data_IF_806855940178
#
_entry.id   IF_806855940178
#
_cell.length_a   1.000
_cell.length_b   1.000
_cell.length_c   1.000
_cell.angle_alpha   90.00
_cell.angle_beta   90.00
_cell.angle_gamma   90.00
#
_symmetry.space_group_name_H-M   'P 1'
#
loop_
_entity.id
_entity.type
_entity.pdbx_description
1 polymer ?
#
# COMPACT_ATOMS: atom_id res chain seq x y z
N UNK A 1 4.20 5.51 6.57
CA UNK A 1 4.45 6.66 6.11
C UNK A 1 3.63 7.71 5.65
N UNK A 2 4.00 8.87 5.55
CA UNK A 2 3.08 10.57 5.30
C UNK A 2 3.53 10.61 3.72
N UNK A 3 2.20 11.30 3.19
CA UNK A 3 1.85 11.83 2.06
C UNK A 3 2.79 12.68 1.04
N UNK A 4 3.30 13.69 2.29
CA UNK A 4 3.85 14.91 1.89
C UNK A 4 5.62 14.90 1.95
N UNK A 5 5.93 13.63 1.61
CA UNK A 5 7.24 13.49 2.12
C UNK A 5 7.34 11.82 0.88
N UNK A 6 8.88 12.05 0.46
CA UNK A 6 9.17 10.78 -0.94
C UNK A 6 8.59 9.60 -0.90
N UNK A 7 7.87 9.01 0.66
CA UNK A 7 6.63 7.86 0.56
C UNK A 7 5.96 8.20 0.38
N UNK A 8 5.06 9.17 -0.47
CA UNK A 8 4.01 9.46 -0.56
C UNK A 8 3.42 8.36 -2.01
N UNK A 9 4.51 8.14 -2.81
CA UNK A 9 4.08 6.98 -3.24
C UNK A 9 3.80 5.18 -3.19
N UNK A 10 4.16 5.37 -1.66
CA UNK A 10 3.75 3.36 -1.69
C UNK A 10 2.83 3.55 -1.00
N UNK A 11 2.35 5.21 -0.23
CA UNK A 11 0.89 5.19 0.33
C UNK A 11 -0.27 5.53 -0.74
N UNK A 12 0.17 6.21 -2.21
CA UNK A 12 -1.13 6.12 -2.80
C UNK A 12 -1.42 4.84 -3.99
N UNK A 13 0.02 3.92 -3.53
CA UNK A 13 -0.03 2.64 -4.09
C UNK A 13 -1.01 2.06 -3.21
N UNK A 14 -1.01 2.35 -1.82
CA UNK A 14 -2.18 1.41 -0.84
C UNK A 14 -3.57 1.80 -1.44
N UNK A 15 -3.57 3.06 -1.24
CA UNK A 15 -5.36 3.64 -1.83
C UNK A 15 -6.08 3.30 -2.95
N UNK A 16 -4.90 3.04 -3.90
CA UNK A 16 -5.63 2.36 -5.10
C UNK A 16 -6.16 0.68 -4.97
N UNK A 17 -4.99 0.17 -4.33
CA UNK A 17 -5.63 -1.20 -4.16
C UNK A 17 -6.88 -1.01 -2.86
N UNK A 18 -6.44 -0.19 -1.78
CA UNK A 18 -7.68 -0.24 -0.83
C UNK A 18 -8.95 -0.16 -1.47
N UNK A 19 -9.18 0.95 -2.25
CA UNK A 19 -10.51 1.31 -3.14
C UNK A 19 -11.04 0.01 -3.75
N UNK A 20 -10.13 -0.69 -4.42
CA UNK A 20 -10.69 -1.99 -5.51
C UNK A 20 -10.93 -2.81 -4.08
N UNK A 21 -10.12 -3.23 -3.38
CA UNK A 21 -10.54 -4.09 -2.48
C UNK A 21 -12.13 -3.64 -1.40
N UNK A 22 -12.21 -2.43 -1.44
CA UNK A 22 -13.36 -2.05 -0.87
C UNK A 22 -14.83 -1.78 -1.89
N UNK A 23 -14.46 -2.06 -2.73
CA UNK A 23 -15.55 -1.73 -4.25
C UNK A 23 -15.85 -4.10 -4.24
N UNK A 24 -14.90 -4.51 -4.14
CA UNK A 24 -15.25 -5.76 -4.12
C UNK A 24 -15.59 -6.50 -2.76
N UNK A 25 -15.42 -6.05 -1.82
CA UNK A 25 -15.30 -6.48 -0.41
C UNK A 25 -17.03 -5.82 0.14
N UNK A 26 -17.51 -4.95 -0.15
CA UNK A 26 -18.50 -3.82 0.32
C UNK A 26 -19.63 -4.60 0.28
N UNK A 27 -19.80 -5.49 -0.42
CA UNK A 27 -21.00 -6.76 -0.29
C UNK A 27 -20.94 -7.86 0.30
N UNK A 28 -19.61 -8.22 0.93
CA UNK A 28 -19.31 -9.67 1.69
C UNK A 28 -19.58 -9.52 2.92
N UNK A 29 -19.89 -10.80 3.16
CA UNK A 29 -19.73 -10.71 5.24
C UNK A 29 -18.43 -10.48 5.35
N UNK A 30 -17.32 -10.12 5.15
CA UNK A 30 -16.81 -9.71 5.57
C UNK A 30 -16.08 -8.23 4.82
N UNK A 31 -16.25 -7.20 4.85
CA UNK A 31 -16.14 -5.82 4.75
C UNK A 31 -14.41 -5.29 4.83
N UNK A 32 -14.26 -4.73 4.17
CA UNK A 32 -13.08 -4.26 4.42
C UNK A 32 -12.44 -3.51 5.33
N UNK A 33 -11.63 -3.40 6.11
CA UNK A 33 -11.25 -2.49 7.31
C UNK A 33 -10.16 -1.55 6.88
N UNK A 34 -9.99 -0.54 6.94
CA UNK A 34 -8.57 0.10 7.05
C UNK A 34 -8.30 0.91 8.38
N UNK A 35 -6.58 0.91 8.66
CA UNK A 35 -6.00 1.36 9.02
C UNK A 35 -4.68 2.40 8.68
N UNK A 36 -4.62 3.62 8.78
CA UNK A 36 -3.38 4.53 9.34
C UNK A 36 -2.95 4.81 9.70
N UNK A 37 -1.54 5.32 9.16
CA UNK A 37 -0.39 5.53 10.88
C UNK A 37 0.07 7.40 10.55
N UNK A 38 -0.98 7.46 9.63
CA UNK A 38 -0.73 9.32 9.45
C UNK A 38 -2.19 9.89 9.41
N UNK A 39 -2.50 11.23 9.95
CA UNK A 39 -3.77 11.97 9.89
C UNK A 39 -4.09 12.36 8.59
N UNK A 40 -3.02 12.66 7.42
CA UNK A 40 -3.83 12.99 5.85
C UNK A 40 -4.29 11.49 5.33
N UNK A 41 -3.30 10.73 5.88
CA UNK A 41 -3.81 9.30 4.94
C UNK A 41 -4.99 8.74 6.06
N UNK A 42 -5.16 9.14 7.08
CA UNK A 42 -6.48 8.51 7.50
C UNK A 42 -7.81 9.11 7.19
N UNK A 43 -7.59 10.42 6.60
CA UNK A 43 -8.78 11.02 5.87
C UNK A 43 -8.97 10.47 4.48
N UNK A 44 -7.64 9.73 3.75
CA UNK A 44 -7.64 9.88 2.25
C UNK A 44 -8.58 8.11 2.53
N UNK A 45 -7.97 7.15 3.60
CA UNK A 45 -8.55 6.16 3.46
C UNK A 45 -10.14 6.23 3.68
N UNK A 46 -10.74 6.85 4.68
CA UNK A 46 -11.90 7.25 4.20
C UNK A 46 -12.45 7.22 3.46
N UNK A 47 -11.96 8.29 2.47
CA UNK A 47 -12.45 8.67 1.50
C UNK A 47 -12.25 7.80 0.53
N UNK A 48 -11.41 6.51 0.41
CA UNK A 48 -11.29 5.92 -0.50
C UNK A 48 -12.11 4.81 -0.46
N UNK A 49 -12.08 4.03 0.50
CA UNK A 49 -13.28 3.36 1.31
C UNK A 49 -14.89 3.73 0.63
N UNK A 50 -15.47 5.01 1.45
CA UNK A 50 -16.49 5.25 0.90
C UNK A 50 -16.76 5.59 -0.80
N UNK A 51 -15.83 6.17 -1.23
CA UNK A 51 -15.98 5.66 -3.16
C UNK A 51 -16.08 4.72 -3.45
N UNK A 52 -15.31 3.67 -3.06
CA UNK A 52 -15.13 1.94 -3.20
C UNK A 52 -16.94 1.42 -3.48
N UNK A 53 -17.59 1.94 -1.85
CA UNK A 53 -19.38 1.56 -1.68
C UNK A 53 -19.76 2.64 -2.57
N UNK A 54 -19.83 3.26 -3.01
CA UNK A 54 -20.11 4.04 -3.94
C UNK A 54 -19.93 3.43 -5.39
N UNK A 55 -18.92 3.11 -5.39
CA UNK A 55 -18.61 2.50 -6.83
C UNK A 55 -19.56 1.55 -7.25
N UNK A 56 -19.49 0.43 -5.90
CA UNK A 56 -20.67 -0.97 -5.40
C UNK A 56 -21.85 -0.36 -5.55
N UNK A 57 -22.27 0.33 -5.82
CA UNK A 57 -23.83 0.96 -5.60
C UNK A 57 -24.91 0.44 -4.35
N UNK A 58 -23.57 0.66 -3.29
CA UNK A 58 -24.24 0.09 -1.73
C UNK A 58 -23.26 1.39 -0.77
N UNK A 59 -23.92 2.71 -1.52
CA UNK A 59 -23.20 4.01 -0.63
C UNK A 59 -24.01 3.63 0.83
N UNK A 60 -25.03 3.22 1.38
CA UNK A 60 -26.34 3.07 2.48
C UNK A 60 -25.18 1.97 3.54
N UNK A 61 -24.26 1.35 3.21
CA UNK A 61 -23.98 0.44 3.74
C UNK A 61 -22.20 0.76 4.32
N UNK A 62 -21.91 1.81 4.19
CA UNK A 62 -20.18 2.50 4.47
C UNK A 62 -20.62 2.94 5.75
N UNK A 63 -20.26 2.27 6.92
CA UNK A 63 -19.49 3.15 8.20
C UNK A 63 -18.53 3.39 8.15
N UNK A 64 -18.29 5.31 8.55
CA UNK A 64 -16.78 5.61 7.97
C UNK A 64 -16.18 5.27 9.95
N UNK A 65 -15.99 4.61 10.61
CA UNK A 65 -15.20 3.93 11.50
C UNK A 65 -15.03 3.09 11.16
N UNK A 66 -15.02 2.27 9.65
CA UNK A 66 -14.58 1.20 9.22
C UNK A 66 -12.95 1.57 9.02
N UNK A 67 -12.45 2.84 8.76
CA UNK A 67 -11.24 3.43 8.54
C UNK A 67 -10.75 4.51 9.91
N UNK A 68 -9.94 4.51 10.02
CA UNK A 68 -9.56 5.18 11.23
C UNK A 68 -7.46 4.85 11.58
N UNK A 69 -7.31 6.01 12.14
CA UNK A 69 -5.74 6.28 12.58
C UNK A 69 -5.60 5.23 13.94
N UNK A 70 -4.67 4.51 13.39
CA UNK A 70 -4.26 3.86 14.95
C UNK A 70 -3.35 3.89 15.84
N UNK A 71 -1.99 4.66 14.96
CA UNK A 71 -1.19 5.80 15.78
C UNK A 71 -0.53 6.08 15.01
N UNK A 72 0.64 7.66 15.47
CA UNK A 72 1.02 8.73 14.31
C UNK A 72 2.62 8.38 14.32
N UNK A 73 2.70 7.17 15.12
CA UNK A 73 4.54 6.64 15.09
C UNK A 73 4.48 5.28 14.60
N UNK A 74 5.57 4.77 14.06
CA UNK A 74 5.40 3.10 13.41
C UNK A 74 4.99 2.00 14.54
N UNK A 75 5.92 2.07 15.99
CA UNK A 75 5.30 1.48 16.64
C UNK A 75 4.00 1.35 17.27
N UNK A 76 3.23 2.72 17.49
CA UNK A 76 1.91 2.91 17.34
C UNK A 76 1.39 2.58 16.91
N UNK A 77 1.40 2.99 15.77
CA UNK A 77 0.30 2.33 14.31
C UNK A 77 0.63 0.96 14.94
N UNK A 78 1.61 -0.05 14.78
CA UNK A 78 1.01 -1.13 14.86
C UNK A 78 0.96 -1.74 16.10
N UNK A 79 0.96 -1.07 17.27
CA UNK A 79 0.12 -1.00 18.76
C UNK A 79 -1.13 -0.88 18.43
N UNK A 80 -1.92 0.13 17.65
CA UNK A 80 -3.62 0.10 17.83
C UNK A 80 -3.95 -0.80 16.34
N UNK A 81 -3.20 -1.40 15.67
CA UNK A 81 -3.67 -1.99 14.27
C UNK A 81 -3.33 -3.57 14.88
N UNK A 82 -2.89 -4.03 15.73
CA UNK A 82 -2.09 -5.24 15.79
C UNK A 82 -3.85 -5.91 16.20
N UNK A 83 -4.50 -5.44 16.96
CA UNK A 83 -5.88 -6.06 17.37
C UNK A 83 -6.98 -5.67 16.23
N UNK A 84 -6.85 -5.19 14.82
CA UNK A 84 -7.86 -4.98 14.05
C UNK A 84 -8.01 -6.25 13.79
N UNK A 85 -7.30 -7.37 13.51
CA UNK A 85 -7.86 -8.28 13.09
C UNK A 85 -8.90 -9.08 13.13
N UNK A 86 -8.44 -9.58 14.67
CA UNK A 86 -9.14 -10.41 15.91
C UNK A 86 -10.19 -10.20 16.34
N UNK A 87 -10.57 -8.86 16.13
CA UNK A 87 -11.48 -8.19 16.99
C UNK A 87 -12.80 -8.05 15.25
N UNK A 88 -12.21 -7.75 14.53
CA UNK A 88 -13.16 -7.04 13.37
C UNK A 88 -13.23 -8.91 12.05
N UNK A 89 -12.73 -10.31 12.80
CA UNK A 89 -12.60 -11.24 12.06
C UNK A 89 -12.50 -10.70 10.58
N UNK A 90 -10.99 -10.08 10.16
CA UNK A 90 -10.40 -10.44 9.07
C UNK A 90 -9.78 -11.25 8.24
N UNK A 91 -9.84 -11.75 7.52
CA UNK A 91 -9.82 -13.02 6.53
C UNK A 91 -8.28 -12.82 6.17
N UNK A 92 -7.94 -11.83 5.63
CA UNK A 92 -6.35 -11.42 4.47
C UNK A 92 -5.88 -10.01 5.64
N UNK A 93 -5.12 -10.01 6.09
CA UNK A 93 -4.18 -8.62 6.13
C UNK A 93 -3.31 -8.00 4.97
N UNK A 94 -3.63 -6.52 4.46
CA UNK A 94 -2.86 -6.10 3.37
C UNK A 94 -2.41 -4.83 4.18
N UNK A 95 -0.93 -5.30 3.92
CA UNK A 95 0.06 -4.18 4.62
C UNK A 95 0.64 -3.52 3.41
N UNK A 96 0.50 -2.23 2.82
CA UNK A 96 1.13 -1.77 1.38
C UNK A 96 1.39 -0.60 2.28
N UNK A 97 2.86 0.44 1.88
CA UNK A 97 3.44 1.26 2.05
C UNK A 97 4.26 1.34 2.63
N UNK A 98 4.86 2.38 3.63
CA UNK A 98 6.02 2.33 3.94
C UNK A 98 6.44 2.32 5.33
N UNK A 99 7.00 1.24 5.59
CA UNK A 99 6.85 -0.07 7.01
C UNK A 99 8.39 -0.36 7.37
N UNK A 100 8.42 0.45 8.61
CA UNK A 100 10.39 -0.34 8.59
C UNK A 100 9.88 -1.78 9.62
N UNK A 101 11.38 -2.50 10.05
CA UNK A 101 11.46 -3.73 11.35
C UNK A 101 10.00 -3.56 11.81
N UNK A 102 9.16 -2.87 12.45
CA UNK A 102 7.67 -2.70 13.03
C UNK A 102 6.90 -3.59 12.41
N UNK A 103 7.05 -4.07 11.32
CA UNK A 103 6.13 -4.73 10.37
C UNK A 103 6.17 -6.07 10.69
N UNK A 104 7.28 -6.54 11.31
CA UNK A 104 7.37 -7.91 11.91
C UNK A 104 6.48 -7.77 13.13
N UNK A 105 5.98 -7.04 13.82
CA UNK A 105 5.02 -7.27 14.90
C UNK A 105 3.58 -7.38 14.37
N UNK A 106 3.37 -6.68 13.48
CA UNK A 106 1.80 -7.02 12.36
C UNK A 106 2.14 -8.52 11.75
N UNK A 107 3.17 -9.03 11.40
CA UNK A 107 3.47 -10.29 10.96
C UNK A 107 3.09 -11.58 11.74
N UNK A 108 4.09 -11.11 12.45
CA UNK A 108 3.99 -12.03 14.08
C UNK A 108 2.60 -12.31 14.59
N UNK A 109 1.75 -11.15 14.63
CA UNK A 109 0.63 -11.15 15.37
C UNK A 109 -0.54 -11.72 14.17
N UNK A 110 0.00 -11.62 12.97
CA UNK A 110 -1.29 -11.92 11.64
C UNK A 110 -0.70 -13.76 11.36
N UNK A 111 0.40 -14.47 11.90
CA UNK A 111 0.52 -15.82 12.22
C UNK A 111 0.00 -16.43 12.91
N UNK A 112 -0.03 -15.99 14.29
CA UNK A 112 -0.40 -16.55 15.51
C UNK A 112 -2.40 -16.56 15.39
N UNK A 113 -2.85 -14.77 14.64
CA UNK A 113 -4.35 -15.36 14.19
C UNK A 113 -4.64 -16.16 13.32
N UNK A 114 -3.40 -16.63 12.64
CA UNK A 114 -3.99 -17.22 11.34
C UNK A 114 -4.76 -16.82 10.07
N UNK A 115 -4.39 -15.61 10.11
CA UNK A 115 -4.37 -14.30 8.98
C UNK A 115 -3.36 -14.32 8.33
N UNK A 116 -4.07 -14.69 6.79
CA UNK A 116 -3.28 -14.31 5.61
C UNK A 116 -2.65 -13.13 5.56
N UNK A 117 -1.31 -12.87 5.07
CA UNK A 117 -0.37 -11.80 5.29
C UNK A 117 0.07 -11.48 3.99
N UNK A 118 -0.60 -10.38 3.07
CA UNK A 118 0.00 -9.87 1.92
C UNK A 118 0.95 -8.24 2.19
N UNK A 119 2.19 -8.57 2.25
CA UNK A 119 3.39 -7.37 3.17
C UNK A 119 3.81 -6.61 2.06
N UNK A 120 3.93 -5.55 1.17
CA UNK A 120 4.80 -4.43 0.41
C UNK A 120 5.12 -3.25 1.41
N UNK A 121 6.16 -3.54 1.36
CA UNK A 121 7.01 -2.30 2.28
C UNK A 121 8.06 -1.18 1.63
N UNK A 122 7.89 -0.03 1.09
CA UNK A 122 9.43 1.07 0.06
C UNK A 122 10.55 0.78 0.78
N UNK A 123 10.38 0.48 2.18
CA UNK A 123 11.76 0.85 3.58
C UNK A 123 12.32 -0.99 2.69
N UNK A 124 13.75 -0.77 2.98
CA UNK A 124 14.77 -1.66 2.80
C UNK A 124 14.43 -2.98 4.44
N UNK A 125 14.29 -2.55 5.31
CA UNK A 125 14.62 -2.90 6.76
C UNK A 125 13.00 -3.84 6.87
N UNK A 126 11.90 -2.95 6.53
CA UNK A 126 10.53 -3.72 6.48
C UNK A 126 10.32 -4.35 5.75
N UNK A 127 10.89 -4.44 4.07
CA UNK A 127 10.99 -5.09 3.19
C UNK A 127 11.89 -6.97 3.43
N UNK A 128 12.63 -6.59 3.74
CA UNK A 128 13.46 -8.01 4.81
C UNK A 128 12.89 -8.45 5.85
N UNK A 129 12.53 -7.87 6.54
CA UNK A 129 11.23 -8.25 7.92
C UNK A 129 10.38 -9.05 6.95
N UNK A 130 9.14 -8.52 6.42
CA UNK A 130 8.07 -9.47 5.28
C UNK A 130 8.37 -9.77 4.24
N UNK A 131 9.29 -9.89 4.43
CA UNK A 131 10.32 -10.86 2.97
C UNK A 131 10.40 -12.44 3.80
N UNK A 132 10.64 -11.98 5.27
CA UNK A 132 10.86 -13.29 6.20
C UNK A 132 10.37 -13.89 6.78
N UNK A 133 8.87 -13.27 7.30
CA UNK A 133 8.21 -12.81 7.40
C UNK A 133 6.39 -13.90 7.03
N UNK A 134 6.55 -13.33 5.76
CA UNK A 134 5.15 -13.49 5.13
C UNK A 134 4.66 -14.14 4.28
N UNK A 135 3.96 -15.19 3.84
CA UNK A 135 3.95 -16.04 2.58
C UNK A 135 4.09 -15.63 1.45
N UNK A 136 2.95 -14.20 1.49
CA UNK A 136 3.40 -13.38 -0.02
C UNK A 136 3.76 -12.36 0.10
N UNK A 137 4.85 -11.57 0.27
CA UNK A 137 5.65 -11.07 0.47
C UNK A 137 6.05 -10.39 -1.38
N UNK A 138 5.76 -8.89 -1.48
CA UNK A 138 5.62 -8.11 -2.70
C UNK A 138 6.97 -7.38 -2.53
N UNK A 139 8.33 -7.44 -3.51
CA UNK A 139 9.21 -6.90 -3.87
C UNK A 139 9.64 -5.94 -4.79
N UNK A 140 10.07 -5.01 -4.06
CA UNK A 140 10.34 -3.83 -4.83
C UNK A 140 9.50 -2.99 -5.68
N UNK A 141 9.59 -2.96 -6.90
CA UNK A 141 8.24 -2.43 -7.55
C UNK A 141 7.10 -2.68 -7.90
N UNK A 142 6.48 -4.61 -6.94
CA UNK A 142 5.56 -5.14 -6.87
C UNK A 142 4.30 -4.33 -6.38
N UNK A 143 4.70 -3.39 -4.94
CA UNK A 143 4.45 -2.14 -4.37
C UNK A 143 3.34 -1.97 -5.14
N UNK A 144 3.70 -0.89 -6.54
CA UNK A 144 3.13 -0.27 -7.17
C UNK A 144 2.33 -0.92 -8.47
N UNK A 145 2.37 -2.65 -8.38
CA UNK A 145 1.25 -3.18 -9.21
C UNK A 145 0.44 -3.80 -8.24
N UNK A 146 0.07 -3.76 -7.26
CA UNK A 146 -0.47 -3.90 -6.08
C UNK A 146 -2.38 -3.67 -6.83
N UNK A 147 -2.51 -2.79 -7.44
CA UNK A 147 -3.57 -1.96 -7.68
C UNK A 147 -3.72 -3.12 -9.33
N UNK A 148 -3.01 -3.48 -10.16
CA UNK A 148 -3.00 -3.77 -11.13
C UNK A 148 -2.92 -5.77 -11.05
N UNK A 149 -2.78 -6.35 -10.05
CA UNK A 149 -3.27 -7.80 -9.84
C UNK A 149 -4.56 -7.85 -8.80
N UNK A 150 -4.89 -6.88 -8.23
CA UNK A 150 -6.27 -6.79 -7.59
C UNK A 150 -7.32 -6.54 -9.10
N UNK A 151 -7.01 -6.39 -10.42
CA UNK A 151 -7.69 -5.95 -11.55
C UNK A 151 -8.09 -4.57 -11.63
N UNK A 152 -7.35 -3.92 -10.90
CA UNK A 152 -7.49 -2.53 -11.72
C UNK A 152 -7.42 -2.59 -13.19
N UNK A 153 -8.27 -1.80 -13.84
CA UNK A 153 -8.22 -1.59 -15.19
C UNK A 153 -6.93 -1.15 -16.17
N UNK A 154 -7.06 -0.88 -17.20
CA UNK A 154 -5.72 -0.83 -17.96
C UNK A 154 -5.27 0.68 -17.30
N UNK A 155 -5.63 1.53 -16.66
CA UNK A 155 -5.41 2.85 -16.24
C UNK A 155 -3.74 2.61 -15.65
N UNK A 156 -3.90 1.20 -14.82
CA UNK A 156 -2.60 1.17 -13.82
C UNK A 156 -1.12 0.64 -14.43
N UNK A 157 -1.81 -0.03 -15.74
CA UNK A 157 -0.64 -0.82 -16.58
C UNK A 157 -0.11 0.71 -17.36
N UNK A 158 -0.67 1.33 -17.49
CA UNK A 158 -0.35 2.61 -18.42
C UNK A 158 0.67 3.35 -17.15
N UNK A 159 0.43 3.96 -16.64
CA UNK A 159 1.12 4.39 -15.14
C UNK A 159 2.74 3.36 -14.95
N UNK A 160 3.01 2.62 -14.95
CA UNK A 160 3.95 1.51 -15.37
C UNK A 160 4.91 1.35 -16.50
N UNK A 161 3.74 1.75 -17.00
CA UNK A 161 5.09 2.07 -19.15
C UNK A 161 5.10 2.91 -18.94
N UNK A 162 4.40 4.35 -18.29
CA UNK A 162 4.84 5.93 -18.28
C UNK A 162 6.17 5.96 -17.46
N UNK A 163 6.12 5.23 -16.17
CA UNK A 163 7.13 5.13 -15.38
C UNK A 163 8.32 4.34 -16.01
N UNK A 164 8.63 3.63 -16.72
CA UNK A 164 9.46 2.74 -17.67
C UNK A 164 9.78 3.56 -18.79
N UNK A 165 9.26 4.22 -19.47
CA UNK A 165 9.76 5.49 -20.64
C UNK A 165 10.36 6.12 -19.87
N UNK A 166 9.74 6.82 -18.76
CA UNK A 166 10.81 8.12 -18.35
C UNK A 166 11.87 7.54 -17.63
N UNK A 167 11.95 6.46 -17.18
CA UNK A 167 13.58 6.28 -16.60
C UNK A 167 14.48 5.67 -17.63
N UNK A 168 13.62 5.29 -18.77
CA UNK A 168 14.48 5.06 -20.06
C UNK A 168 15.33 6.14 -20.60
N UNK A 169 14.64 7.48 -20.74
CA UNK A 169 14.91 8.57 -20.65
C UNK A 169 15.63 8.95 -20.52
N UNK A 170 16.28 9.14 -18.54
CA UNK A 170 16.72 9.51 -18.31
C UNK A 170 17.88 9.00 -18.09
N UNK A 171 17.72 7.79 -18.35
CA UNK A 171 19.20 6.68 -18.48
C UNK A 171 19.87 7.12 -19.56
N UNK A 172 18.86 7.28 -20.92
CA UNK A 172 19.96 7.72 -22.14
C UNK A 172 20.34 9.22 -22.09
N UNK A 173 19.89 10.29 -20.97
CA UNK A 173 20.08 11.39 -20.82
C UNK A 173 21.47 11.43 -20.01
N UNK A 174 21.35 10.65 -18.89
CA UNK A 174 23.05 10.44 -18.17
C UNK A 174 23.62 9.80 -18.90
N UNK A 175 23.60 8.68 -19.71
CA UNK A 175 24.71 8.90 -20.50
C UNK A 175 25.03 9.35 -22.25
N UNK A 176 24.11 9.99 -22.46
CA UNK A 176 24.64 10.72 -23.66
C UNK A 176 25.22 12.09 -23.00
N UNK A 177 24.83 12.72 -21.77
CA UNK A 177 26.00 13.76 -20.78
C UNK A 177 26.95 13.35 -20.75
N UNK A 178 27.28 12.22 -19.97
CA UNK A 178 27.93 11.12 -19.61
C UNK A 178 29.26 11.18 -21.09
N UNK A 179 28.95 10.74 -22.09
CA UNK A 179 29.31 11.05 -23.00
C UNK A 179 29.84 12.25 -24.00
N UNK A 180 29.03 12.64 -23.62
CA UNK A 180 29.36 14.51 -24.20
C UNK A 180 30.54 15.46 -23.49
N UNK A 181 30.39 14.59 -22.31
CA UNK A 181 31.54 15.23 -21.23
C UNK A 181 32.97 14.88 -21.15
N UNK A 182 32.56 12.87 -21.73
CA UNK A 182 33.87 12.85 -21.98
C UNK A 182 34.66 13.15 -23.28
N UNK A 183 34.18 13.76 -24.18
CA UNK A 183 34.51 13.65 -25.21
C UNK A 183 34.82 15.85 -25.09
N UNK A 184 34.61 15.96 -23.56
CA UNK A 184 35.00 17.56 -23.77
C UNK A 184 34.24 18.64 -24.78
N UNK A 185 33.42 18.59 -25.29
CA UNK A 185 31.64 19.06 -25.41
C UNK A 185 31.30 20.03 -24.48
N UNK A 186 31.46 19.61 -23.37
CA UNK A 186 30.86 20.18 -21.82
C UNK A 186 31.98 20.28 -20.87
#
# INVERSE_FOLDING_TARGET
GSLLDERGGSAFAGLAALRIISEKTSVSDMPSVASAGDPALGLLTQDTMQAGYEAAGVEELYVPTTSRVTGLTPFSYVAGAMHIASNENVSTNIMIGHFGPEAGLLADISDRDYVTLIGASDNLAGQSVLYASTQDALIGEELFATGAYLGAGTSHSASLTVQDILRWLIIATLIGGAGLKFLGVI
#
